data_IF_404229300397
#
_entry.id   IF_404229300397
#
_cell.length_a   1.000
_cell.length_b   1.000
_cell.length_c   1.000
_cell.angle_alpha   90.00
_cell.angle_beta   90.00
_cell.angle_gamma   90.00
#
_symmetry.space_group_name_H-M   'P 1'
#
loop_
_entity.id
_entity.type
_entity.pdbx_description
1 polymer ?
#
# COMPACT_ATOMS: atom_id res chain seq x y z
N UNK A 1 -25.62 2.09 10.51
CA UNK A 1 -24.96 3.11 11.79
C UNK A 1 -23.60 3.66 11.24
N UNK A 2 -24.13 5.47 11.14
CA UNK A 2 -22.72 5.94 10.59
C UNK A 2 -21.60 5.91 11.60
N UNK A 3 -20.53 5.47 11.83
CA UNK A 3 -19.76 5.73 12.89
C UNK A 3 -18.90 6.98 12.36
N UNK A 4 -19.60 8.01 13.45
CA UNK A 4 -18.90 9.58 13.10
C UNK A 4 -17.58 9.85 13.50
N UNK A 5 -16.99 8.98 12.92
CA UNK A 5 -15.32 9.67 13.35
C UNK A 5 -15.27 10.56 13.33
N UNK A 6 -14.59 11.54 14.59
CA UNK A 6 -14.20 12.75 15.08
C UNK A 6 -13.48 13.16 13.48
N UNK A 7 -14.05 14.29 13.35
CA UNK A 7 -13.47 15.09 11.64
C UNK A 7 -11.68 15.32 12.14
N UNK A 8 -10.72 14.86 12.06
CA UNK A 8 -9.63 16.20 12.01
C UNK A 8 -9.43 17.12 11.79
N UNK A 9 -8.45 17.78 12.22
CA UNK A 9 -8.33 18.82 11.96
C UNK A 9 -8.07 19.12 10.25
N UNK A 10 -8.42 19.53 9.71
CA UNK A 10 -7.88 19.93 7.92
C UNK A 10 -6.14 19.82 8.15
N UNK A 11 -6.15 18.91 7.17
CA UNK A 11 -4.34 19.00 6.87
C UNK A 11 -3.93 19.97 5.86
N UNK A 12 -2.49 19.94 6.35
CA UNK A 12 -2.20 21.33 5.50
C UNK A 12 -2.66 21.32 4.01
N UNK A 13 -2.56 20.05 3.64
CA UNK A 13 -3.03 19.66 1.88
C UNK A 13 -4.26 20.47 1.57
N UNK A 14 -5.20 19.84 2.94
CA UNK A 14 -6.93 20.47 2.43
C UNK A 14 -6.55 21.99 2.71
N UNK A 15 -5.85 22.58 3.53
CA UNK A 15 -5.60 23.45 3.41
C UNK A 15 -5.11 24.76 2.56
N UNK A 16 -4.41 24.21 1.35
CA UNK A 16 -3.79 24.71 0.84
C UNK A 16 -4.90 24.17 -0.72
N UNK A 17 -5.55 23.27 -0.86
CA UNK A 17 -6.41 23.42 -2.00
C UNK A 17 -7.18 24.49 -2.01
N UNK A 18 -8.22 24.52 -0.66
CA UNK A 18 -9.02 25.51 -0.68
C UNK A 18 -8.55 26.93 -1.20
N UNK A 19 -7.28 27.50 -0.91
CA UNK A 19 -6.98 28.67 -1.72
C UNK A 19 -6.97 28.83 -3.50
N UNK A 20 -7.38 27.35 -3.86
CA UNK A 20 -7.17 27.70 -5.73
C UNK A 20 -8.72 27.24 -5.63
N UNK A 21 -9.04 28.18 -6.85
CA UNK A 21 -10.46 28.71 -7.51
C UNK A 21 -10.54 26.95 -8.83
N UNK A 22 -9.96 26.34 -8.64
CA UNK A 22 -9.78 24.88 -9.48
C UNK A 22 -9.76 23.83 -8.97
N UNK A 23 -9.96 22.96 -9.67
CA UNK A 23 -10.00 21.60 -9.50
C UNK A 23 -8.20 21.01 -9.39
N UNK A 24 -7.73 20.31 -7.99
CA UNK A 24 -6.78 19.62 -8.77
C UNK A 24 -6.65 18.24 -8.62
N UNK A 25 -6.01 17.96 -9.86
CA UNK A 25 -6.16 16.61 -10.12
C UNK A 25 -4.54 15.91 -9.62
N UNK A 26 -4.84 14.71 -9.02
CA UNK A 26 -3.35 13.76 -8.46
C UNK A 26 -2.86 12.77 -9.86
N UNK A 27 -2.07 12.44 -10.31
CA UNK A 27 -1.87 11.76 -11.71
C UNK A 27 -1.01 10.66 -11.13
N UNK A 28 -0.41 10.06 -9.76
CA UNK A 28 0.24 9.15 -9.33
C UNK A 28 0.08 8.96 -7.97
N UNK A 29 -1.17 8.29 -8.21
CA UNK A 29 -2.17 8.22 -6.73
C UNK A 29 -1.80 6.66 -6.92
N UNK A 30 -1.26 5.42 -6.09
CA UNK A 30 -0.94 4.38 -5.69
C UNK A 30 -2.08 3.96 -4.67
N UNK A 31 -2.70 3.03 -5.27
CA UNK A 31 -3.25 2.11 -4.08
C UNK A 31 -2.09 0.70 -3.79
N UNK A 32 -2.92 0.22 -2.83
CA UNK A 32 -2.54 -1.51 -1.99
C UNK A 32 -3.35 -2.19 -2.21
N UNK A 33 -3.16 -3.50 -3.24
CA UNK A 33 -3.99 -4.30 -2.92
C UNK A 33 -4.31 -4.77 -2.11
N UNK A 34 -5.16 -5.83 -1.40
CA UNK A 34 -6.09 -6.77 -0.62
C UNK A 34 -5.34 -7.65 -0.84
N UNK A 35 -4.53 -8.25 -0.35
CA UNK A 35 -4.27 -9.94 -0.20
C UNK A 35 -5.07 -10.82 -0.12
N UNK A 36 -5.97 -10.84 0.78
CA UNK A 36 -7.03 -11.89 1.10
C UNK A 36 -8.21 -11.63 -0.18
N UNK A 37 -8.51 -11.09 -0.24
CA UNK A 37 -9.41 -10.92 -1.87
C UNK A 37 -8.85 -11.77 -3.01
N UNK A 38 -7.75 -10.82 -3.31
CA UNK A 38 -6.49 -12.06 -3.97
C UNK A 38 -6.94 -13.14 -4.36
N UNK A 39 -6.50 -13.73 -3.19
CA UNK A 39 -5.89 -15.02 -2.79
C UNK A 39 -7.39 -16.03 -2.64
N UNK A 40 -8.74 -15.45 -2.65
CA UNK A 40 -10.01 -15.72 -2.58
C UNK A 40 -10.29 -15.81 -4.15
N UNK A 41 -9.67 -14.75 -4.86
CA UNK A 41 -10.75 -15.28 -6.32
C UNK A 41 -9.37 -16.11 -7.43
N UNK A 42 -7.93 -16.01 -6.50
CA UNK A 42 -6.78 -16.91 -7.19
C UNK A 42 -7.53 -18.47 -7.00
N UNK A 43 -8.37 -18.84 -5.80
CA UNK A 43 -8.55 -20.16 -5.75
C UNK A 43 -9.58 -20.30 -5.62
N UNK A 44 -10.60 -19.88 -6.53
CA UNK A 44 -11.61 -19.85 -7.56
C UNK A 44 -11.40 -20.22 -9.09
N UNK A 45 -10.19 -19.65 -9.60
CA UNK A 45 -9.84 -19.81 -10.80
C UNK A 45 -9.05 -20.83 -11.72
N UNK A 46 -8.01 -20.42 -10.23
CA UNK A 46 -6.74 -21.53 -10.07
C UNK A 46 -6.37 -22.51 -9.17
N UNK A 47 -7.77 -23.10 -8.49
CA UNK A 47 -7.91 -23.90 -7.39
C UNK A 47 -7.07 -23.63 -5.84
N UNK A 48 -7.29 -24.10 -5.61
CA UNK A 48 -6.68 -24.42 -3.92
C UNK A 48 -5.27 -24.28 -3.79
N UNK A 49 -4.58 -25.18 -4.61
CA UNK A 49 -3.22 -25.58 -4.51
C UNK A 49 -2.67 -24.83 -5.08
N UNK A 50 -2.59 -23.67 -6.09
CA UNK A 50 -2.26 -22.44 -6.39
C UNK A 50 -2.08 -21.36 -5.25
N UNK A 51 -3.42 -21.21 -5.31
CA UNK A 51 -3.86 -20.19 -4.00
C UNK A 51 -2.91 -20.36 -2.78
N UNK A 52 -2.63 -21.54 -2.28
CA UNK A 52 -1.70 -22.41 -0.88
C UNK A 52 -0.07 -22.03 -1.27
N UNK A 53 -0.26 -22.25 -2.66
CA UNK A 53 1.65 -22.43 -2.86
C UNK A 53 1.66 -20.70 -3.34
N UNK A 54 1.04 -19.96 -3.44
CA UNK A 54 1.58 -18.45 -3.45
C UNK A 54 1.08 -17.56 -1.35
N UNK A 55 -0.09 -18.23 -1.39
CA UNK A 55 0.01 -18.06 0.39
C UNK A 55 1.33 -18.17 1.17
N UNK A 56 1.68 -19.19 0.98
CA UNK A 56 2.91 -19.63 1.70
C UNK A 56 4.28 -19.81 0.87
N UNK A 57 4.45 -18.56 -0.39
CA UNK A 57 5.27 -18.71 -1.47
C UNK A 57 5.83 -17.53 -1.07
N UNK A 58 4.52 -16.38 -0.84
CA UNK A 58 4.87 -14.83 -0.22
C UNK A 58 5.24 -15.30 0.96
N UNK A 59 5.29 -16.11 1.72
CA UNK A 59 5.63 -15.98 3.01
C UNK A 59 7.24 -16.66 3.46
N UNK A 60 7.20 -17.53 2.08
CA UNK A 60 8.89 -18.43 2.60
C UNK A 60 9.87 -18.69 1.34
N UNK A 61 9.29 -18.19 -0.26
CA UNK A 61 9.81 -18.58 -1.56
C UNK A 61 10.88 -17.57 -1.78
N UNK A 62 10.26 -16.06 -1.52
CA UNK A 62 10.85 -14.88 -1.23
C UNK A 62 12.39 -14.75 -0.67
N UNK A 63 12.38 -15.46 0.41
CA UNK A 63 13.43 -15.60 1.49
C UNK A 63 14.48 -16.41 0.66
N UNK A 64 14.12 -17.91 0.28
CA UNK A 64 14.87 -18.99 0.05
C UNK A 64 15.79 -18.48 -1.57
N UNK A 65 15.31 -17.81 -2.02
CA UNK A 65 15.72 -18.26 -3.38
C UNK A 65 16.06 -16.58 -4.50
N UNK A 66 16.02 -15.19 -3.51
CA UNK A 66 16.10 -14.65 -3.79
C UNK A 66 16.37 -13.56 -2.78
N UNK A 67 17.63 -13.51 -1.84
CA UNK A 67 18.09 -13.13 -0.52
C UNK A 67 18.44 -11.87 -1.33
N UNK A 68 18.47 -10.86 -2.10
CA UNK A 68 18.57 -9.79 -2.55
C UNK A 68 16.80 -9.31 -2.97
N UNK A 69 16.12 -9.59 -2.80
CA UNK A 69 14.64 -9.34 -3.31
C UNK A 69 13.82 -9.47 -2.07
N UNK A 70 13.66 -9.66 -1.22
CA UNK A 70 13.09 -10.14 0.34
C UNK A 70 13.56 -8.25 1.13
N UNK A 71 12.02 -7.70 1.01
CA UNK A 71 12.31 -6.25 2.06
C UNK A 71 12.57 -6.14 3.30
N UNK A 72 11.65 -7.51 3.96
CA UNK A 72 12.68 -7.56 5.29
C UNK A 72 13.89 -7.80 5.52
N UNK A 73 14.87 -8.68 4.62
CA UNK A 73 16.08 -8.99 4.16
C UNK A 73 16.79 -7.84 4.92
N UNK A 74 16.68 -6.50 3.67
CA UNK A 74 17.14 -5.64 3.97
C UNK A 74 18.09 -5.16 5.14
N UNK A 75 16.78 -5.20 6.01
CA UNK A 75 17.27 -4.51 7.70
C UNK A 75 17.53 -5.38 8.60
N UNK A 76 18.70 -6.57 7.83
CA UNK A 76 19.09 -7.49 8.57
C UNK A 76 19.91 -8.60 7.87
N UNK A 77 20.71 -7.87 6.97
CA UNK A 77 21.98 -8.14 6.26
C UNK A 77 22.94 -7.22 6.70
N UNK A 78 23.83 -7.64 6.69
CA UNK A 78 25.46 -6.50 6.15
C UNK A 78 25.43 -6.10 5.34
N UNK A 79 26.62 -4.94 5.84
CA UNK A 79 26.42 -3.95 4.44
C UNK A 79 27.71 -4.81 3.05
N UNK A 80 28.04 -6.68 3.61
CA UNK A 80 29.04 -6.61 2.44
C UNK A 80 27.54 -7.91 1.65
N UNK A 81 26.42 -8.48 2.67
CA UNK A 81 25.77 -9.18 2.28
C UNK A 81 24.74 -8.41 0.82
N UNK A 82 24.58 -7.16 1.30
CA UNK A 82 23.73 -6.06 0.79
C UNK A 82 24.34 -5.97 -0.80
N UNK A 83 25.71 -5.83 -0.57
CA UNK A 83 26.80 -5.69 -2.11
C UNK A 83 26.70 -6.79 -2.70
N UNK A 84 26.59 -8.13 -2.06
CA UNK A 84 26.86 -9.30 -2.74
C UNK A 84 25.90 -9.26 -3.61
N UNK A 85 24.61 -9.46 -2.93
CA UNK A 85 23.61 -9.40 -3.47
C UNK A 85 22.56 -8.40 -4.46
N UNK A 86 23.21 -7.24 -4.23
CA UNK A 86 22.52 -5.96 -4.75
C UNK A 86 21.32 -5.56 -4.03
N UNK A 87 20.70 -5.54 -2.37
CA UNK A 87 19.58 -5.99 -2.07
C UNK A 87 19.35 -4.23 -2.28
N UNK A 88 17.95 -4.19 -3.09
CA UNK A 88 17.22 -2.98 -2.80
C UNK A 88 16.68 -2.62 -1.53
N UNK A 89 16.97 -1.16 -0.73
CA UNK A 89 16.43 -0.52 0.12
C UNK A 89 14.55 -0.35 -0.24
N UNK A 90 14.22 -1.17 0.43
CA UNK A 90 12.73 -1.31 0.47
C UNK A 90 11.88 0.71 0.59
N UNK A 91 11.40 1.60 0.06
CA UNK A 91 10.77 2.80 0.55
C UNK A 91 10.36 2.56 1.43
N UNK A 92 10.12 3.26 2.13
CA UNK A 92 9.61 3.66 3.31
C UNK A 92 8.16 3.72 3.52
N UNK A 93 7.64 4.68 2.68
CA UNK A 93 6.47 4.74 2.50
C UNK A 93 5.13 4.07 1.81
N UNK A 94 5.77 2.49 1.44
CA UNK A 94 5.02 1.64 0.63
C UNK A 94 3.75 1.17 1.62
N UNK A 95 3.78 1.14 3.17
CA UNK A 95 2.95 0.34 3.75
C UNK A 95 2.99 1.34 5.37
N UNK A 96 1.61 1.52 4.94
CA UNK A 96 1.58 2.72 6.85
C UNK A 96 1.25 1.95 7.63
N UNK A 97 2.36 1.78 8.64
CA UNK A 97 2.62 0.62 9.49
C UNK A 97 1.65 1.20 10.93
N UNK A 98 1.16 2.28 11.40
CA UNK A 98 0.66 2.81 12.47
C UNK A 98 -0.49 3.41 12.55
N UNK A 99 -0.91 3.41 11.28
CA UNK A 99 -2.95 3.54 11.09
C UNK A 99 -3.41 2.62 10.28
N UNK A 100 -4.45 2.21 10.58
CA UNK A 100 -5.23 0.62 10.35
C UNK A 100 -6.35 2.17 9.27
N UNK A 101 -6.16 2.86 9.07
CA UNK A 101 -7.31 3.80 8.28
C UNK A 101 -6.48 4.26 7.23
N UNK A 102 -5.60 4.73 7.55
CA UNK A 102 -4.87 5.40 6.59
C UNK A 102 -4.17 4.04 5.28
N UNK A 103 -3.63 2.76 6.13
CA UNK A 103 -3.89 1.66 4.94
C UNK A 103 -5.15 1.22 4.41
N UNK A 104 -6.35 1.23 5.07
CA UNK A 104 -7.77 0.90 4.88
C UNK A 104 -7.95 2.37 3.90
N UNK A 105 -7.45 2.94 3.33
CA UNK A 105 -7.75 4.26 2.52
C UNK A 105 -6.65 4.03 1.30
N UNK A 106 -5.92 3.56 1.50
CA UNK A 106 -4.96 2.81 0.13
C UNK A 106 -5.40 1.53 -0.38
N UNK A 107 -6.42 0.89 0.03
CA UNK A 107 -6.52 -0.43 -0.12
C UNK A 107 -8.16 -0.28 -0.63
N UNK A 108 -8.69 0.47 -0.08
CA UNK A 108 -10.41 0.42 -0.44
C UNK A 108 -10.53 1.73 -1.50
N UNK A 109 -10.87 1.66 -2.83
CA UNK A 109 -11.34 2.28 -3.80
C UNK A 109 -12.36 3.77 -3.05
N UNK A 110 -13.56 3.00 -2.96
CA UNK A 110 -14.26 3.85 -2.03
C UNK A 110 -13.70 4.90 -1.24
N UNK A 111 -12.89 4.45 0.32
CA UNK A 111 -12.63 5.17 1.28
C UNK A 111 -11.27 6.17 0.82
N UNK A 112 -10.75 5.78 -0.24
CA UNK A 112 -9.44 6.46 -1.16
C UNK A 112 -10.25 8.14 -1.47
N UNK A 113 -11.24 7.45 -2.49
CA UNK A 113 -12.27 8.67 -2.78
C UNK A 113 -12.49 9.69 -1.77
N UNK A 114 -13.38 8.97 -0.62
CA UNK A 114 -14.15 9.97 0.45
C UNK A 114 -12.76 10.41 0.75
N UNK A 115 -11.44 10.32 1.02
CA UNK A 115 -10.45 10.88 1.20
C UNK A 115 -9.34 11.69 0.35
N UNK A 116 -9.90 11.76 -0.51
CA UNK A 116 -8.93 12.82 -1.52
C UNK A 116 -8.68 14.37 -1.17
N UNK A 117 -9.73 14.81 -0.58
CA UNK A 117 -9.85 16.24 0.18
C UNK A 117 -9.28 15.86 1.37
N UNK A 118 -8.55 15.23 2.00
CA UNK A 118 -7.89 15.20 2.84
C UNK A 118 -6.30 15.38 2.56
N UNK A 119 -5.77 14.74 1.49
CA UNK A 119 -4.97 14.37 0.73
C UNK A 119 -4.34 15.89 0.02
N UNK A 120 -5.87 16.86 0.11
CA UNK A 120 -5.61 18.28 -1.06
C UNK A 120 -5.87 17.89 -2.75
N UNK A 121 -5.99 17.02 -3.22
CA UNK A 121 -6.54 16.74 -4.43
C UNK A 121 -8.46 16.56 -4.34
N UNK A 122 -8.59 16.45 -6.24
CA UNK A 122 -10.51 16.60 -6.19
C UNK A 122 -10.45 15.15 -6.84
N UNK A 123 -9.27 14.81 -7.94
CA UNK A 123 -9.51 13.91 -8.32
C UNK A 123 -8.26 13.07 -8.77
N UNK A 124 -8.11 11.79 -8.33
CA UNK A 124 -6.75 10.97 -8.66
C UNK A 124 -6.64 10.42 -10.06
N UNK A 125 -5.79 10.01 -10.19
CA UNK A 125 -5.63 8.83 -11.55
C UNK A 125 -4.59 7.77 -10.80
N UNK A 126 -5.44 6.72 -10.59
CA UNK A 126 -4.93 4.98 -9.97
C UNK A 126 -5.07 4.39 -11.15
#
# INVERSE_FOLDING_TARGET
MTIALERPKKTKSAQIREKFGYPIIDTDVQTQEFPPAFLDYLEQVAGSALSFALAEGIAEHFQEHLPGSSRSKWFKQTWEECRNYCTTRPAFWTRSTNDAVDLATISIPKLLHERLQEAGTNFAVV
#
